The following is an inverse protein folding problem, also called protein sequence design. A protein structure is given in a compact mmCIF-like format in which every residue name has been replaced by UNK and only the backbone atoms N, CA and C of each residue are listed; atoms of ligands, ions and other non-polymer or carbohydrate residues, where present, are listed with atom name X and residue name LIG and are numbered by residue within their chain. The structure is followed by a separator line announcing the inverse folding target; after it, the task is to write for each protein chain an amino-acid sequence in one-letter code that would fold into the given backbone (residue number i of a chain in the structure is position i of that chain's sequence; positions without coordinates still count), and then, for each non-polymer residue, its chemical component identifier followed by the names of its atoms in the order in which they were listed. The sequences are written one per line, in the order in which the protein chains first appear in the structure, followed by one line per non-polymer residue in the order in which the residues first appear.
data_IF_759165072368
#
_entry.id   IF_759165072368
#
_cell.length_a   1.000
_cell.length_b   1.000
_cell.length_c   1.000
_cell.angle_alpha   90.00
_cell.angle_beta   90.00
_cell.angle_gamma   90.00
#
_symmetry.space_group_name_H-M   'P 1'
#
loop_
_entity.id
_entity.type
_entity.pdbx_description
1 polymer ?
#
# COMPACT_ATOMS: atom_id res chain seq x y z
N UNK A 1 -2.58 -19.07 -11.15
CA UNK A 1 -2.35 -17.27 -11.34
C UNK A 1 -3.42 -16.77 -12.37
N UNK A 2 -4.18 -15.39 -11.99
CA UNK A 2 -4.78 -15.09 -13.09
C UNK A 2 -3.87 -14.42 -14.09
N UNK A 3 -4.28 -14.26 -15.22
CA UNK A 3 -3.38 -13.88 -16.24
C UNK A 3 -3.11 -12.41 -16.39
N UNK A 4 -1.70 -11.87 -16.18
CA UNK A 4 -1.26 -10.61 -15.71
C UNK A 4 -1.99 -9.56 -16.46
N UNK A 5 -2.39 -9.55 -18.09
CA UNK A 5 -3.36 -9.08 -19.02
C UNK A 5 -4.74 -8.81 -18.37
N UNK A 6 -5.15 -10.12 -17.68
CA UNK A 6 -6.42 -9.37 -17.35
C UNK A 6 -6.65 -8.77 -15.87
N UNK A 7 -5.10 -8.84 -14.95
CA UNK A 7 -5.62 -7.33 -14.24
C UNK A 7 -5.40 -6.17 -14.35
N UNK A 8 -5.38 -5.58 -15.83
CA UNK A 8 -5.18 -4.10 -16.27
C UNK A 8 -6.59 -4.05 -16.66
N UNK A 9 -7.59 -4.90 -17.23
CA UNK A 9 -9.08 -5.04 -17.31
C UNK A 9 -10.16 -4.59 -16.60
N UNK A 10 -9.51 -4.84 -15.28
CA UNK A 10 -10.82 -4.71 -14.00
C UNK A 10 -10.36 -3.30 -13.81
N UNK A 11 -9.46 -2.51 -13.85
CA UNK A 11 -9.04 -1.71 -12.91
C UNK A 11 -10.39 -0.71 -12.96
N UNK A 12 -10.90 -0.37 -11.77
CA UNK A 12 -12.16 0.58 -11.49
C UNK A 12 -11.17 1.81 -10.79
N UNK A 13 -12.26 2.77 -10.37
CA UNK A 13 -12.04 4.33 -10.68
C UNK A 13 -12.13 3.82 -8.54
N UNK A 14 -10.46 3.05 -8.02
CA UNK A 14 -11.10 3.04 -6.69
C UNK A 14 -9.84 3.51 -5.80
N UNK A 15 -9.65 3.90 -4.66
CA UNK A 15 -8.39 4.24 -4.37
C UNK A 15 -7.98 3.26 -3.38
N UNK A 16 -6.48 2.36 -3.08
CA UNK A 16 -6.68 1.42 -2.17
C UNK A 16 -5.54 2.18 -1.04
N UNK A 17 -6.25 1.95 0.46
CA UNK A 17 -5.30 2.26 1.33
C UNK A 17 -4.94 1.03 2.06
N UNK A 18 -3.31 1.00 2.27
CA UNK A 18 -3.05 -0.51 2.38
C UNK A 18 -1.93 -0.43 3.61
N UNK A 19 -1.79 0.45 4.92
CA UNK A 19 -0.92 1.20 5.89
C UNK A 19 -0.22 -0.22 6.50
N UNK A 20 1.56 -0.66 6.82
CA UNK A 20 1.90 -1.21 8.11
C UNK A 20 1.53 -1.26 9.21
N UNK A 21 2.05 -2.32 9.82
CA UNK A 21 1.28 -2.02 11.02
C UNK A 21 2.65 -1.23 11.82
N UNK A 22 2.49 -1.03 13.29
CA UNK A 22 3.17 -0.54 14.31
C UNK A 22 3.07 -0.89 15.17
N UNK A 23 4.42 -1.56 15.92
CA UNK A 23 4.84 -2.36 17.18
C UNK A 23 4.76 -1.37 17.84
N UNK A 24 4.99 -0.22 18.45
CA UNK A 24 4.48 0.75 19.41
C UNK A 24 3.52 0.81 19.88
N UNK A 25 2.21 0.31 18.60
CA UNK A 25 0.46 0.75 19.11
C UNK A 25 0.41 -0.82 18.96
N UNK A 26 1.04 -2.04 18.95
CA UNK A 26 0.67 -3.20 19.01
C UNK A 26 0.48 -3.89 20.90
N UNK A 27 -1.20 -3.80 20.73
CA UNK A 27 -1.54 -4.29 22.16
C UNK A 27 -1.66 -5.71 22.58
N UNK A 28 -2.41 -6.11 23.38
CA UNK A 28 -2.57 -7.53 23.47
C UNK A 28 -3.04 -8.39 22.39
N UNK A 29 -1.91 -9.22 22.00
CA UNK A 29 -1.84 -10.38 21.12
C UNK A 29 -3.23 -11.36 21.13
N UNK A 30 -4.67 -11.23 20.54
CA UNK A 30 -5.48 -12.84 20.77
C UNK A 30 -5.13 -13.91 19.61
N UNK A 31 -4.52 -15.12 20.17
CA UNK A 31 -4.16 -16.03 19.69
C UNK A 31 -5.15 -16.56 18.82
N UNK A 32 -6.01 -16.53 18.68
CA UNK A 32 -7.57 -16.90 18.00
C UNK A 32 -8.03 -16.56 16.98
N UNK A 33 -7.72 -15.43 16.73
CA UNK A 33 -7.81 -14.34 15.62
C UNK A 33 -6.66 -13.47 15.30
N UNK A 34 -5.20 -14.33 15.44
CA UNK A 34 -4.40 -13.58 15.16
C UNK A 34 -3.88 -12.07 14.90
N UNK A 35 -4.75 -11.45 16.18
CA UNK A 35 -5.05 -9.84 15.78
C UNK A 35 -4.40 -9.44 17.26
N UNK A 36 -4.13 -8.28 17.11
CA UNK A 36 -3.83 -7.56 18.77
C UNK A 36 -5.28 -6.00 18.63
N UNK A 37 -5.33 -5.99 19.81
CA UNK A 37 -6.53 -4.94 20.31
C UNK A 37 -5.38 -3.85 21.03
N UNK A 38 -5.21 -2.84 20.52
CA UNK A 38 -4.62 -1.78 22.05
C UNK A 38 -6.01 -0.71 22.17
N UNK A 39 -6.64 -0.75 23.52
CA UNK A 39 -7.14 0.32 24.08
C UNK A 39 -6.45 1.84 23.83
N UNK A 40 -6.90 2.53 23.60
CA UNK A 40 -6.39 4.13 23.31
C UNK A 40 -5.52 4.23 21.93
N UNK A 41 -6.14 3.04 20.80
CA UNK A 41 -5.98 3.18 19.37
C UNK A 41 -6.15 4.61 19.10
N UNK A 42 -7.82 4.90 19.05
CA UNK A 42 -8.15 6.45 18.56
C UNK A 42 -6.75 7.44 19.09
N UNK A 43 -5.94 7.77 20.14
CA UNK A 43 -5.54 8.25 20.66
C UNK A 43 -4.10 8.55 19.58
N UNK A 44 -3.91 7.83 18.88
CA UNK A 44 -2.34 7.39 18.30
C UNK A 44 -1.96 8.34 17.18
N UNK A 45 -1.50 8.50 16.69
CA UNK A 45 -1.21 9.50 15.23
C UNK A 45 -1.19 8.78 14.05
N UNK A 46 -0.97 7.45 14.35
CA UNK A 46 -0.92 6.65 13.28
C UNK A 46 -2.87 6.82 13.20
N UNK A 47 -3.82 6.06 13.94
CA UNK A 47 -5.00 6.32 13.83
C UNK A 47 -5.48 7.80 13.16
N UNK A 48 -4.67 8.98 14.08
CA UNK A 48 -5.15 10.29 13.71
C UNK A 48 -4.60 10.17 12.03
N UNK A 49 -4.01 10.31 11.65
CA UNK A 49 -2.98 10.49 10.59
C UNK A 49 -4.39 9.57 9.34
N UNK A 50 -4.59 8.29 9.54
CA UNK A 50 -5.59 7.46 8.48
C UNK A 50 -6.78 8.04 8.64
N UNK A 51 -7.45 8.53 9.76
CA UNK A 51 -9.03 9.00 10.27
C UNK A 51 -9.23 9.91 9.54
N UNK A 52 -7.79 10.93 9.30
CA UNK A 52 -8.07 12.36 8.49
C UNK A 52 -8.16 11.98 7.25
N UNK A 53 -7.28 11.37 7.14
CA UNK A 53 -7.02 10.94 5.58
C UNK A 53 -8.52 10.84 4.87
N UNK A 54 -8.79 9.67 5.41
CA UNK A 54 -10.82 9.08 5.05
C UNK A 54 -11.26 10.07 5.10
N UNK A 55 -11.45 10.78 5.80
CA UNK A 55 -12.61 12.10 6.20
C UNK A 55 -11.92 13.07 5.71
N UNK A 56 -11.05 13.96 5.36
CA UNK A 56 -10.85 15.17 4.66
C UNK A 56 -11.65 15.01 3.23
N UNK A 57 -12.71 16.87 3.78
CA UNK A 57 -13.39 17.05 2.82
C UNK A 57 -12.59 17.51 1.03
N UNK A 58 -12.01 17.37 1.21
CA UNK A 58 -11.29 18.11 -0.20
C UNK A 58 -10.55 16.49 -1.50
N UNK A 59 -10.31 15.76 -0.68
CA UNK A 59 -10.11 14.61 -0.96
C UNK A 59 -11.30 13.51 -1.52
N UNK A 60 -12.36 13.98 -0.38
CA UNK A 60 -13.83 13.71 -0.65
C UNK A 60 -14.56 14.24 -1.41
N UNK A 61 -14.60 15.46 -1.52
CA UNK A 61 -15.12 16.03 -2.68
C UNK A 61 -14.71 15.80 -3.82
N UNK A 62 -13.38 15.47 -4.26
CA UNK A 62 -12.27 15.57 -5.69
C UNK A 62 -12.85 13.63 -5.60
N UNK A 63 -12.65 12.87 -4.77
CA UNK A 63 -13.25 11.54 -5.11
C UNK A 63 -14.69 11.54 -5.70
N UNK A 64 -15.77 12.33 -4.89
CA UNK A 64 -17.40 11.87 -5.71
C UNK A 64 -17.50 12.74 -6.86
N UNK A 65 -16.21 14.14 -7.16
CA UNK A 65 -16.09 14.85 -8.37
C UNK A 65 -15.89 14.09 -9.66
N UNK A 66 -15.18 13.01 -9.28
CA UNK A 66 -14.41 11.92 -10.32
C UNK A 66 -14.94 10.61 -10.29
N UNK A 67 -15.61 10.12 -9.47
CA UNK A 67 -16.61 9.17 -9.50
C UNK A 67 -15.40 8.05 -8.98
N UNK A 68 -14.70 8.28 -7.86
CA UNK A 68 -13.70 7.47 -7.09
C UNK A 68 -14.63 6.90 -6.16
N UNK A 69 -13.97 5.67 -5.56
CA UNK A 69 -14.29 5.10 -4.26
C UNK A 69 -12.99 4.68 -3.60
N UNK A 70 -13.27 4.92 -2.05
CA UNK A 70 -11.99 4.11 -1.52
C UNK A 70 -12.06 3.07 -0.67
N UNK A 71 -11.40 2.28 -0.18
CA UNK A 71 -11.04 0.82 0.41
C UNK A 71 -9.84 1.16 0.94
N UNK A 72 -10.19 1.19 2.47
CA UNK A 72 -9.35 1.17 3.19
C UNK A 72 -9.24 -0.19 4.01
N UNK A 73 -8.07 -1.11 3.87
CA UNK A 73 -7.52 -2.17 4.92
C UNK A 73 -6.40 -2.01 5.54
N UNK A 74 -6.71 -1.93 6.97
CA UNK A 74 -5.89 -2.33 8.17
C UNK A 74 -4.54 -3.62 7.89
N UNK A 75 -3.76 -3.33 8.59
CA UNK A 75 -2.79 -4.79 8.31
C UNK A 75 -3.76 -5.59 9.31
N UNK A 76 -3.55 -7.17 8.52
CA UNK A 76 -4.56 -8.06 9.87
C UNK A 76 -4.18 -8.35 11.11
N UNK A 77 -2.86 -7.51 11.61
CA UNK A 77 -3.07 -7.47 13.18
C UNK A 77 -3.59 -6.56 13.77
N UNK A 78 -3.96 -5.61 12.92
CA UNK A 78 -5.24 -4.57 13.49
C UNK A 78 -6.61 -4.88 12.78
N UNK A 79 -6.85 -5.51 12.66
CA UNK A 79 -8.43 -6.02 11.76
C UNK A 79 -9.08 -5.62 13.19
N UNK A 80 -9.02 -6.08 14.47
CA UNK A 80 -9.70 -5.67 15.19
C UNK A 80 -9.96 -3.75 15.28
N UNK A 81 -9.20 -3.59 15.13
CA UNK A 81 -9.31 -1.70 15.41
C UNK A 81 -10.10 -1.11 13.99
N UNK A 82 -10.78 -1.95 12.98
CA UNK A 82 -11.47 -1.59 12.15
C UNK A 82 -12.76 -0.75 12.70
N UNK A 83 -13.10 -0.92 13.80
CA UNK A 83 -14.50 -0.77 14.62
C UNK A 83 -14.26 1.15 15.03
N UNK A 84 -13.06 1.22 14.88
CA UNK A 84 -12.70 2.62 15.19
C UNK A 84 -12.09 3.56 14.24
N UNK A 85 -12.49 2.95 12.94
CA UNK A 85 -12.70 3.91 11.95
C UNK A 85 -13.98 3.93 11.28
N UNK A 86 -14.68 4.79 11.03
CA UNK A 86 -16.13 5.02 9.92
C UNK A 86 -16.01 4.74 8.51
N UNK A 87 -16.96 4.24 8.30
CA UNK A 87 -17.30 4.61 6.74
C UNK A 87 -18.34 5.85 6.47
N UNK A 88 -17.81 5.90 5.04
CA UNK A 88 -18.50 7.47 4.84
C UNK A 88 -19.01 6.76 3.76
N UNK A 89 -19.64 7.58 2.30
CA UNK A 89 -20.16 7.41 1.28
C UNK A 89 -18.93 7.15 0.16
N UNK A 90 -18.37 7.62 0.85
CA UNK A 90 -16.76 7.20 -0.33
C UNK A 90 -15.76 6.53 0.33
N UNK A 91 -15.52 6.00 1.70
CA UNK A 91 -14.43 5.08 1.79
C UNK A 91 -14.75 3.87 2.42
N UNK A 92 -15.08 2.93 2.15
CA UNK A 92 -14.97 1.59 3.05
C UNK A 92 -14.01 1.03 3.49
N UNK A 93 -14.16 0.63 5.24
CA UNK A 93 -13.37 0.13 5.50
C UNK A 93 -13.40 -0.84 5.82
N UNK A 94 -12.20 -2.05 5.64
CA UNK A 94 -12.21 -3.20 4.99
C UNK A 94 -12.73 -4.07 6.63
N UNK A 95 -13.35 -4.98 6.65
CA UNK A 95 -14.04 -5.65 7.86
C UNK A 95 -12.93 -7.24 7.88
N UNK A 96 -12.31 -7.55 6.82
CA UNK A 96 -11.98 -9.18 6.61
C UNK A 96 -10.57 -8.98 5.73
N UNK A 97 -10.38 -10.24 5.26
CA UNK A 97 -8.93 -10.82 4.84
C UNK A 97 -9.33 -9.84 3.27
N UNK A 98 -8.26 -9.79 3.00
CA UNK A 98 -8.15 -9.18 1.17
C UNK A 98 -7.23 -9.97 0.49
N UNK A 99 -8.38 -10.29 -0.37
CA UNK A 99 -7.74 -10.72 -1.86
C UNK A 99 -6.90 -10.03 -2.24
N UNK A 100 -5.86 -9.58 -2.47
CA UNK A 100 -4.27 -8.91 -2.87
C UNK A 100 -4.38 -8.87 -4.18
N UNK A 101 -4.80 -10.02 -4.99
CA UNK A 101 -4.64 -10.16 -5.91
C UNK A 101 -6.29 -8.88 -6.74
N UNK A 102 -7.21 -9.51 -6.48
CA UNK A 102 -8.38 -8.66 -6.78
C UNK A 102 -8.24 -7.27 -6.63
N UNK A 103 -7.65 -7.06 -5.17
CA UNK A 103 -7.73 -5.39 -4.46
C UNK A 103 -7.04 -4.45 -5.70
N UNK A 104 -5.14 -5.31 -6.05
CA UNK A 104 -4.90 -4.44 -6.90
C UNK A 104 -4.81 -4.66 -8.00
N UNK A 105 -5.71 -5.43 -8.64
CA UNK A 105 -6.41 -5.62 -10.04
C UNK A 105 -7.41 -4.31 -10.26
N UNK A 106 -8.66 -4.36 -9.10
CA UNK A 106 -9.30 -3.19 -9.03
C UNK A 106 -9.14 -1.99 -9.00
N UNK A 107 -7.88 -1.76 -8.12
CA UNK A 107 -7.46 -0.50 -8.35
C UNK A 107 -6.75 0.32 -8.69
N UNK A 108 -7.23 1.34 -9.21
CA UNK A 108 -6.40 3.04 -9.93
C UNK A 108 -5.09 3.26 -9.46
N UNK A 109 -5.13 3.28 -7.49
CA UNK A 109 -4.09 3.84 -7.29
C UNK A 109 -3.82 3.25 -5.50
N UNK A 110 -2.41 3.38 -5.18
CA UNK A 110 -2.28 2.65 -3.89
C UNK A 110 -1.71 3.79 -2.80
N UNK A 111 -2.31 4.01 -1.71
CA UNK A 111 -1.55 4.70 -0.28
C UNK A 111 -0.96 3.86 0.77
N UNK A 112 0.37 3.89 0.68
CA UNK A 112 0.95 2.91 1.66
C UNK A 112 2.23 3.57 2.34
N UNK A 113 2.81 3.16 3.27
CA UNK A 113 3.69 3.47 3.72
C UNK A 113 5.52 2.66 3.85
N UNK A 114 5.67 1.69 4.39
CA UNK A 114 6.91 1.05 4.56
C UNK A 114 6.69 -0.48 3.59
N UNK A 115 5.69 -0.59 3.34
CA UNK A 115 4.85 -2.04 3.26
C UNK A 115 5.74 -2.35 1.57
N UNK A 116 6.33 -3.76 1.73
CA UNK A 116 6.74 -4.45 0.53
C UNK A 116 5.38 -4.53 -0.39
N UNK A 117 4.74 -4.40 -0.28
CA UNK A 117 3.38 -4.83 -1.34
C UNK A 117 2.73 -3.31 -1.82
N UNK A 118 3.99 -2.62 -2.27
CA UNK A 118 4.87 -1.43 -2.40
C UNK A 118 4.63 -2.13 -4.51
N UNK A 119 5.82 -2.84 -3.90
CA UNK A 119 6.23 -3.60 -4.87
C UNK A 119 5.86 -4.51 -5.87
N UNK A 120 5.02 -5.22 -5.52
CA UNK A 120 3.99 -6.01 -5.81
C UNK A 120 2.82 -5.01 -7.03
N UNK A 121 2.09 -3.88 -6.04
CA UNK A 121 1.49 -3.22 -7.01
C UNK A 121 2.28 -1.97 -8.15
N UNK A 122 3.34 -1.91 -7.28
CA UNK A 122 4.00 -0.89 -8.45
C UNK A 122 4.58 -2.08 -10.44
N UNK A 123 4.85 -3.10 -9.85
CA UNK A 123 5.20 -3.87 -10.73
C UNK A 123 3.97 -4.26 -11.71
N UNK A 124 2.08 -3.84 -11.18
CA UNK A 124 1.61 -3.26 -12.11
C UNK A 124 1.56 -1.86 -12.97
N UNK A 125 2.41 -1.08 -12.85
CA UNK A 125 2.45 0.24 -13.17
C UNK A 125 1.67 1.20 -12.90
N UNK A 126 0.92 0.80 -11.61
CA UNK A 126 0.11 2.01 -10.87
C UNK A 126 0.78 2.44 -10.03
N UNK A 127 -0.14 3.96 -9.73
CA UNK A 127 1.10 5.17 -9.27
C UNK A 127 0.67 4.29 -7.70
N UNK A 128 1.61 4.95 -6.95
CA UNK A 128 1.63 4.86 -5.19
C UNK A 128 1.46 6.35 -4.55
N UNK A 129 1.40 6.51 -3.19
CA UNK A 129 1.42 7.42 -2.48
C UNK A 129 1.70 7.06 -1.42
N UNK A 130 3.34 7.39 -0.93
CA UNK A 130 4.00 6.81 0.31
C UNK A 130 3.35 7.98 1.82
N UNK A 131 3.05 7.28 2.67
CA UNK A 131 2.61 8.03 3.61
C UNK A 131 3.53 7.88 5.13
N UNK A 132 4.57 8.67 5.22
CA UNK A 132 5.59 8.44 6.49
C UNK A 132 5.61 9.61 7.60
N UNK A 133 4.78 10.20 8.16
CA UNK A 133 4.31 10.86 8.63
C UNK A 133 5.16 10.46 9.95
N UNK A 134 5.47 9.68 10.37
CA UNK A 134 6.27 8.87 11.56
C UNK A 134 7.12 8.50 11.55
N UNK A 135 8.22 8.38 10.37
CA UNK A 135 8.97 7.81 9.68
C UNK A 135 10.41 7.64 11.12
N UNK A 136 10.83 9.25 11.40
CA UNK A 136 11.60 8.15 12.85
C UNK A 136 11.33 7.30 13.62
N UNK A 137 10.18 7.59 14.27
CA UNK A 137 9.50 6.90 15.04
C UNK A 137 9.30 4.78 14.48
N UNK A 138 9.08 5.04 13.63
CA UNK A 138 8.81 3.40 12.73
C UNK A 138 10.20 3.16 12.38
N UNK A 139 11.51 3.74 12.09
CA UNK A 139 13.03 2.90 12.39
C UNK A 139 13.40 3.04 13.86
N UNK A 140 12.99 3.65 14.90
CA UNK A 140 13.13 3.40 15.97
C UNK A 140 12.41 2.70 16.81
N UNK A 141 11.03 2.49 16.31
CA UNK A 141 10.39 1.02 16.88
C UNK A 141 10.52 0.10 16.15
N UNK A 142 10.82 -0.34 15.01
CA UNK A 142 10.55 -1.69 14.15
C UNK A 142 11.94 -2.17 14.37
N UNK A 143 11.80 -3.32 14.51
CA UNK A 143 13.48 -5.02 14.39
C UNK A 143 13.64 -4.45 13.11
N UNK A 144 13.53 -3.65 11.97
CA UNK A 144 14.34 -3.53 10.56
C UNK A 144 15.25 -1.97 10.55
N UNK A 145 15.92 -2.98 10.29
CA UNK A 145 17.50 -1.77 9.53
C UNK A 145 16.76 -0.70 7.99
N UNK A 146 17.36 0.38 7.78
CA UNK A 146 17.14 0.78 6.96
C UNK A 146 17.68 0.05 5.80
N UNK A 147 17.18 -0.57 4.77
CA UNK A 147 17.57 -0.98 3.78
C UNK A 147 18.42 0.01 2.34
N UNK A 148 18.51 -0.79 1.57
CA UNK A 148 19.02 0.06 0.24
C UNK A 148 18.31 0.76 -0.57
N UNK A 149 17.02 1.08 -0.02
CA UNK A 149 15.97 1.37 -1.10
C UNK A 149 15.72 2.74 -0.21
N UNK A 150 15.67 3.57 -1.31
CA UNK A 150 15.18 5.07 -0.46
C UNK A 150 14.14 5.68 -0.85
N UNK A 151 13.17 5.78 -0.61
CA UNK A 151 11.45 5.91 -0.64
C UNK A 151 11.49 7.19 -1.72
N UNK A 152 12.24 8.50 -1.27
CA UNK A 152 12.75 9.77 -2.22
C UNK A 152 13.18 9.44 -3.56
N UNK A 153 13.94 8.96 -3.74
CA UNK A 153 14.56 8.77 -4.95
C UNK A 153 14.61 7.56 -5.58
N UNK A 154 14.38 6.19 -5.02
CA UNK A 154 14.06 5.22 -6.04
C UNK A 154 12.93 4.57 -5.51
N UNK A 155 11.53 5.46 -4.88
CA UNK A 155 10.62 4.85 -4.69
C UNK A 155 9.34 5.23 -6.06
N UNK A 156 8.29 4.65 -6.07
CA UNK A 156 7.87 4.78 -7.36
C UNK A 156 6.25 5.46 -6.74
N UNK A 157 6.27 6.80 -6.37
CA UNK A 157 4.99 7.65 -6.05
C UNK A 157 6.02 8.73 -5.19
N UNK A 158 5.49 9.43 -4.75
CA UNK A 158 5.75 10.83 -3.62
C UNK A 158 5.45 10.28 -2.50
N UNK A 159 6.55 10.63 -1.61
CA UNK A 159 6.68 10.42 -0.06
C UNK A 159 5.91 11.62 0.73
N UNK A 160 5.01 11.46 1.91
CA UNK A 160 3.87 12.36 2.07
C UNK A 160 4.88 12.28 3.51
N UNK A 161 4.97 13.22 4.46
CA UNK A 161 5.23 13.50 5.96
C UNK A 161 4.30 13.98 6.61
N UNK A 162 3.25 14.42 6.04
CA UNK A 162 2.31 14.94 7.02
C UNK A 162 0.50 14.77 6.04
N UNK A 163 -0.74 14.69 7.20
CA UNK A 163 -1.42 14.68 6.51
C UNK A 163 -2.17 15.58 5.13
N UNK A 164 -1.92 17.49 5.06
CA UNK A 164 -1.68 17.40 3.80
C UNK A 164 -1.22 17.70 2.93
N UNK A 165 -0.05 17.11 2.60
CA UNK A 165 1.14 16.26 1.60
C UNK A 165 0.44 15.53 1.76
N UNK A 166 -0.15 14.30 1.81
CA UNK A 166 -0.72 13.46 1.47
C UNK A 166 -2.06 13.77 0.51
N UNK A 167 -2.91 14.25 1.28
CA UNK A 167 -4.41 15.24 0.62
C UNK A 167 -4.26 15.86 -0.67
N UNK A 168 -3.17 16.33 -0.56
CA UNK A 168 -3.16 17.83 -1.72
C UNK A 168 -2.44 16.73 -3.07
N UNK A 169 -1.03 15.62 -2.62
CA UNK A 169 -1.01 14.80 -3.74
C UNK A 169 -2.23 13.41 -4.63
N UNK A 170 -2.96 13.13 -3.16
CA UNK A 170 -3.72 12.12 -3.66
C UNK A 170 -4.86 13.31 -4.50
N UNK A 171 -5.37 14.44 -4.27
CA UNK A 171 -6.26 15.11 -4.96
C UNK A 171 -5.87 15.35 -6.09
N UNK A 172 -4.88 15.84 -6.70
CA UNK A 172 -3.72 16.11 -7.72
C UNK A 172 -3.53 14.66 -8.83
N UNK A 173 -3.33 13.60 -8.16
CA UNK A 173 -3.68 12.12 -8.67
C UNK A 173 -4.64 11.81 -8.89
N UNK A 174 -5.94 12.16 -7.92
CA UNK A 174 -7.34 11.63 -8.61
C UNK A 174 -7.72 12.89 -10.14
N UNK A 175 -7.18 13.93 -9.64
CA UNK A 175 -7.62 14.95 -11.03
C UNK A 175 -6.90 14.93 -12.09
N UNK A 176 -6.03 14.11 -12.26
CA UNK A 176 -5.35 13.57 -12.82
C UNK A 176 -5.37 12.16 -13.85
N UNK A 177 -6.64 11.59 -13.41
CA UNK A 177 -7.18 10.18 -13.52
C UNK A 177 -6.12 8.80 -13.21
N UNK A 178 -5.32 9.17 -11.96
CA UNK A 178 -4.28 8.48 -11.49
C UNK A 178 -3.16 7.76 -12.51
N UNK A 179 -3.14 8.66 -13.26
CA UNK A 179 -1.91 8.49 -14.09
C UNK A 179 -0.45 8.72 -13.35
N UNK A 180 -0.03 7.71 -13.72
CA UNK A 180 2.01 7.39 -12.89
C UNK A 180 2.75 8.26 -13.62
N UNK A 181 3.24 9.38 -12.58
CA UNK A 181 4.31 10.27 -12.77
C UNK A 181 5.37 9.96 -12.76
N UNK A 182 5.73 8.48 -12.02
CA UNK A 182 6.78 7.75 -11.65
C UNK A 182 7.08 6.51 -12.37
N UNK A 183 6.44 6.07 -13.39
CA UNK A 183 6.38 5.05 -14.80
C UNK A 183 8.32 4.37 -15.10
N UNK A 184 8.90 5.89 -15.08
CA UNK A 184 10.33 5.63 -15.49
C UNK A 184 11.18 5.09 -14.04
N UNK A 185 10.92 5.28 -13.12
CA UNK A 185 11.15 4.36 -11.67
C UNK A 185 10.92 2.84 -11.87
N UNK A 186 9.64 3.02 -12.19
CA UNK A 186 8.95 1.35 -11.93
C UNK A 186 10.10 0.63 -12.96
N UNK A 187 10.38 1.05 -14.55
CA UNK A 187 10.56 0.09 -15.65
C UNK A 187 12.72 -0.04 -15.71
N UNK A 188 12.78 1.06 -14.77
CA UNK A 188 14.30 0.78 -14.65
C UNK A 188 14.55 -0.01 -13.05
N UNK A 189 13.65 0.14 -12.07
CA UNK A 189 13.57 -1.45 -11.19
C UNK A 189 13.43 -2.51 -11.39
N UNK A 190 12.23 -2.78 -12.03
CA UNK A 190 11.41 -4.12 -12.92
C UNK A 190 12.16 -4.33 -14.36
N UNK A 191 13.40 -4.89 -13.96
CA UNK A 191 14.23 -5.16 -15.82
C UNK A 191 13.18 -6.36 -16.38
N UNK A 192 12.59 -6.98 -15.89
CA UNK A 192 11.46 -8.03 -16.50
C UNK A 192 10.14 -7.77 -16.00
N UNK A 193 9.14 -7.63 -16.70
CA UNK A 193 8.24 -6.81 -16.50
C UNK A 193 7.20 -8.26 -17.49
N UNK A 194 7.50 -9.32 -16.81
CA UNK A 194 6.52 -10.83 -18.24
C UNK A 194 6.45 -11.68 -17.04
N UNK A 195 5.35 -12.86 -17.65
CA UNK A 195 4.87 -14.15 -17.35
C UNK A 195 6.02 -15.05 -16.54
N UNK A 196 7.69 -15.16 -17.39
CA UNK A 196 8.55 -15.50 -16.94
C UNK A 196 9.62 -15.25 -16.10
N UNK A 197 9.16 -15.17 -15.04
CA UNK A 197 10.04 -14.69 -13.82
C UNK A 197 10.13 -16.10 -13.48
N UNK A 198 9.36 -16.98 -13.10
CA UNK A 198 10.01 -18.50 -12.05
C UNK A 198 10.27 -19.57 -12.85
N UNK A 199 10.22 -18.98 -14.34
CA UNK A 199 10.97 -19.79 -15.22
C UNK A 199 12.54 -19.23 -15.08
N UNK A 200 12.95 -18.29 -15.04
CA UNK A 200 13.89 -17.67 -14.81
C UNK A 200 14.69 -17.93 -13.69
N UNK A 201 14.00 -17.93 -12.89
CA UNK A 201 14.80 -18.43 -11.37
C UNK A 201 15.17 -19.96 -11.16
N UNK A 202 13.95 -20.76 -11.84
CA UNK A 202 14.30 -21.91 -11.92
C UNK A 202 15.75 -22.53 -13.36
N UNK A 203 15.78 -21.74 -14.03
CA UNK A 203 17.00 -22.00 -14.94
C UNK A 203 18.16 -21.55 -14.18
N UNK A 204 18.04 -20.14 -13.53
CA UNK A 204 19.15 -19.83 -12.29
C UNK A 204 19.64 -21.20 -11.69
N UNK A 205 18.72 -21.44 -11.02
CA UNK A 205 19.04 -22.49 -9.79
C UNK A 205 19.87 -23.94 -10.35
N UNK A 206 19.10 -24.42 -11.93
CA UNK A 206 19.99 -25.60 -12.52
C UNK A 206 21.31 -25.25 -12.97
N UNK A 207 21.49 -23.88 -13.72
CA UNK A 207 22.61 -23.82 -14.16
C UNK A 207 23.46 -23.56 -12.64
N UNK A 208 23.00 -22.89 -11.88
CA UNK A 208 24.01 -23.00 -10.36
C UNK A 208 24.41 -24.78 -9.65
N UNK A 209 23.25 -25.25 -9.71
CA UNK A 209 23.63 -26.97 -8.99
C UNK A 209 24.51 -27.25 -10.67
N UNK A 210 24.61 -27.19 -11.46
CA UNK A 210 25.44 -27.66 -12.40
C UNK A 210 27.18 -27.41 -12.19
N UNK A 211 27.08 -26.06 -11.99
CA UNK A 211 28.31 -25.15 -11.34
C UNK A 211 28.87 -26.17 -10.26
N UNK A 212 28.34 -26.44 -9.16
CA UNK A 212 28.70 -26.65 -8.17
C UNK A 212 28.75 -28.04 -8.12
N UNK A 213 28.33 -29.47 -8.94
CA UNK A 213 28.53 -30.35 -9.36
C UNK A 213 29.98 -30.71 -10.12
N UNK A 214 30.78 -29.91 -10.84
CA UNK A 214 31.53 -29.76 -11.31
C UNK A 214 33.12 -29.84 -10.46
#
# INVERSE_FOLDING_TARGET
MPRFDALYEDTRKQLLILPSWRRSISGAYDEKTSSVYFDGFVETDYFKFYNGLINDERLLSKMREKGYKGLFCLHPIFMKQYVDFQNNDVFDVNEGFVDYNKVFAESAAMVTDYSTIAFDFAYLKKPIVYTQFDQKQFYEDQVYDKGFFEYETDGFGPVCYDLDSAVNELVELIDNDCKNKYIDRVENFFVNIDKNNSKRVLDAIIEDDKKRNK
#
